data_IF_662572369376
#
_entry.id   IF_662572369376
#
_cell.length_a   1.000
_cell.length_b   1.000
_cell.length_c   1.000
_cell.angle_alpha   90.00
_cell.angle_beta   90.00
_cell.angle_gamma   90.00
#
_symmetry.space_group_name_H-M   'P 1'
#
loop_
_entity.id
_entity.type
_entity.pdbx_description
1 polymer ?
#
# COMPACT_ATOMS: atom_id res chain seq x y z
N UNK A 1 7.36 -25.89 -32.97
CA UNK A 1 6.95 -24.75 -33.65
C UNK A 1 8.36 -23.66 -33.72
N UNK A 2 9.31 -23.46 -32.25
CA UNK A 2 10.05 -22.73 -32.83
C UNK A 2 11.44 -22.91 -34.03
N UNK A 3 11.77 -24.02 -33.73
CA UNK A 3 12.44 -24.74 -34.92
C UNK A 3 12.06 -24.64 -36.25
N UNK A 4 10.64 -24.96 -36.36
CA UNK A 4 9.90 -24.91 -37.89
C UNK A 4 9.14 -23.70 -38.35
N UNK A 5 9.00 -22.77 -37.16
CA UNK A 5 9.06 -21.41 -37.67
C UNK A 5 10.63 -20.51 -38.13
N UNK A 6 11.63 -20.73 -37.06
CA UNK A 6 12.87 -20.62 -38.07
C UNK A 6 13.10 -21.29 -39.33
N UNK A 7 13.42 -22.32 -39.21
CA UNK A 7 13.74 -22.62 -40.14
C UNK A 7 12.70 -22.32 -41.82
N UNK A 8 11.40 -21.67 -41.86
CA UNK A 8 11.22 -21.20 -42.37
C UNK A 8 10.80 -19.70 -42.71
N UNK A 9 11.73 -19.05 -41.98
CA UNK A 9 11.98 -17.52 -41.80
C UNK A 9 13.15 -17.35 -42.79
N UNK A 10 14.49 -18.08 -42.24
CA UNK A 10 15.28 -18.69 -43.29
C UNK A 10 15.44 -19.00 -44.40
N UNK A 11 14.30 -19.96 -44.91
CA UNK A 11 14.51 -19.94 -46.26
C UNK A 11 13.28 -19.05 -46.94
N UNK A 12 12.81 -18.25 -46.28
CA UNK A 12 11.86 -16.73 -46.85
C UNK A 12 13.33 -15.68 -46.81
N UNK A 13 14.22 -15.32 -45.75
CA UNK A 13 15.58 -15.03 -46.21
C UNK A 13 15.71 -14.88 -47.61
N UNK A 14 16.35 -16.40 -47.73
CA UNK A 14 16.74 -16.55 -49.30
C UNK A 14 16.45 -16.10 -50.00
N UNK A 15 14.54 -15.41 -50.69
CA UNK A 15 13.89 -15.17 -51.50
C UNK A 15 13.44 -14.11 -50.91
N UNK A 16 14.43 -13.35 -51.95
CA UNK A 16 13.72 -11.68 -51.21
C UNK A 16 12.97 -11.11 -52.14
N UNK A 17 12.26 -11.92 -53.19
CA UNK A 17 11.32 -11.49 -54.13
C UNK A 17 9.52 -12.19 -54.00
N UNK A 18 9.22 -10.68 -53.22
CA UNK A 18 7.60 -11.37 -52.70
C UNK A 18 7.24 -12.38 -53.09
N UNK A 19 6.75 -11.85 -54.45
CA UNK A 19 5.90 -13.03 -54.87
C UNK A 19 6.17 -14.47 -54.76
N UNK A 20 7.24 -14.39 -55.43
CA UNK A 20 8.25 -15.86 -55.12
C UNK A 20 8.03 -16.59 -54.33
N UNK A 21 8.25 -15.49 -53.21
CA UNK A 21 8.45 -16.42 -51.45
C UNK A 21 7.17 -16.31 -50.62
N UNK A 22 6.64 -16.13 -50.99
CA UNK A 22 4.88 -16.29 -50.88
C UNK A 22 4.30 -17.26 -51.45
N UNK A 23 4.34 -17.72 -52.83
CA UNK A 23 3.87 -18.49 -53.62
C UNK A 23 4.36 -20.16 -53.54
N UNK A 24 5.16 -20.12 -52.25
CA UNK A 24 5.57 -21.37 -52.17
C UNK A 24 4.54 -22.56 -51.63
N UNK A 25 5.02 -23.59 -52.80
CA UNK A 25 3.10 -24.79 -52.25
C UNK A 25 3.68 -25.03 -50.48
N UNK A 26 2.34 -25.33 -49.85
CA UNK A 26 2.04 -25.56 -48.95
C UNK A 26 2.55 -24.46 -47.52
N UNK A 27 2.74 -23.35 -47.86
CA UNK A 27 3.44 -22.77 -47.29
C UNK A 27 2.37 -21.92 -46.32
N UNK A 28 0.86 -21.43 -46.76
CA UNK A 28 -0.08 -21.35 -45.86
C UNK A 28 -0.49 -22.34 -44.70
N UNK A 29 -0.92 -23.27 -45.38
CA UNK A 29 -1.06 -24.62 -44.41
C UNK A 29 -0.16 -24.79 -42.87
N UNK A 30 1.14 -24.39 -43.29
CA UNK A 30 2.02 -24.56 -42.52
C UNK A 30 1.99 -23.90 -41.22
N UNK A 31 1.64 -22.22 -42.52
CA UNK A 31 1.48 -21.11 -41.35
C UNK A 31 0.51 -21.37 -40.30
N UNK A 32 -0.49 -21.66 -41.18
CA UNK A 32 -1.99 -21.78 -40.29
C UNK A 32 -1.75 -23.03 -39.22
N UNK A 33 -0.85 -23.79 -39.65
CA UNK A 33 -1.01 -25.11 -38.22
C UNK A 33 -0.12 -24.91 -37.28
N UNK A 34 1.34 -24.00 -37.87
CA UNK A 34 2.04 -23.21 -36.74
C UNK A 34 1.39 -22.17 -35.54
N UNK A 35 0.18 -21.28 -36.42
CA UNK A 35 -0.16 -20.67 -35.94
C UNK A 35 -1.17 -21.45 -34.54
N UNK A 36 -2.13 -22.36 -35.00
CA UNK A 36 -2.95 -23.01 -34.56
C UNK A 36 -2.02 -23.67 -32.87
N UNK A 37 -1.06 -24.19 -33.16
CA UNK A 37 0.19 -24.63 -32.70
C UNK A 37 0.36 -23.75 -31.09
N UNK A 38 0.89 -22.58 -31.98
CA UNK A 38 0.89 -21.20 -30.82
C UNK A 38 -0.22 -20.97 -30.23
N UNK A 39 -1.10 -20.90 -30.50
CA UNK A 39 -2.50 -20.17 -30.15
C UNK A 39 -2.81 -21.43 -28.92
N UNK A 40 -2.12 -22.70 -28.81
CA UNK A 40 -2.51 -23.86 -27.72
C UNK A 40 -1.60 -23.39 -26.76
N UNK A 41 -0.28 -22.88 -27.10
CA UNK A 41 0.60 -22.82 -26.08
C UNK A 41 0.34 -21.41 -24.92
N UNK A 42 -0.01 -20.48 -26.33
CA UNK A 42 -0.74 -18.92 -25.48
C UNK A 42 -1.36 -19.32 -24.78
N UNK A 43 -2.52 -20.11 -25.03
CA UNK A 43 -3.50 -20.37 -23.68
C UNK A 43 -2.90 -21.47 -22.70
N UNK A 44 -2.35 -22.36 -22.77
CA UNK A 44 -1.76 -22.55 -21.96
C UNK A 44 -0.84 -21.93 -21.01
N UNK A 45 -0.39 -21.33 -21.60
CA UNK A 45 0.51 -20.40 -20.63
C UNK A 45 -0.56 -19.24 -19.81
N UNK A 46 -1.41 -18.86 -19.90
CA UNK A 46 -2.59 -17.85 -19.76
C UNK A 46 -3.21 -18.71 -18.99
N UNK A 47 -3.38 -19.77 -18.95
CA UNK A 47 -4.05 -20.61 -17.76
C UNK A 47 -3.12 -21.04 -16.63
N UNK A 48 -1.55 -21.67 -17.17
CA UNK A 48 -0.64 -21.50 -16.04
C UNK A 48 -0.32 -20.13 -15.29
N UNK A 49 -0.32 -18.98 -15.72
CA UNK A 49 -0.13 -17.48 -15.23
C UNK A 49 -1.59 -17.24 -14.13
N UNK A 50 -2.73 -17.51 -14.83
CA UNK A 50 -3.76 -17.28 -13.76
C UNK A 50 -3.62 -18.43 -12.58
N UNK A 51 -3.64 -19.42 -12.61
CA UNK A 51 -3.07 -20.05 -11.04
C UNK A 51 -2.29 -19.90 -10.31
N UNK A 52 -1.29 -18.74 -10.92
CA UNK A 52 -0.27 -18.05 -10.44
C UNK A 52 -1.06 -17.06 -9.48
N UNK A 53 -1.60 -16.15 -10.78
CA UNK A 53 -2.12 -15.09 -9.63
C UNK A 53 -3.46 -15.10 -8.71
N UNK A 54 -3.83 -16.44 -8.59
CA UNK A 54 -4.60 -16.57 -7.80
C UNK A 54 -3.92 -17.60 -6.59
N UNK A 55 -3.01 -17.44 -6.29
CA UNK A 55 -2.08 -18.05 -5.11
C UNK A 55 -1.46 -16.92 -4.53
N UNK A 56 -0.81 -16.29 -5.68
CA UNK A 56 -0.63 -14.44 -5.22
C UNK A 56 -0.93 -13.44 -5.85
N UNK A 57 -2.07 -13.17 -5.34
CA UNK A 57 -3.25 -11.93 -6.32
C UNK A 57 -2.23 -10.69 -6.55
N UNK A 58 -1.16 -10.20 -5.84
CA UNK A 58 0.02 -8.95 -6.68
C UNK A 58 0.21 -9.29 -7.88
N UNK A 59 0.21 -10.47 -8.41
CA UNK A 59 0.53 -11.06 -9.73
C UNK A 59 -0.63 -10.18 -10.74
N UNK A 60 -1.59 -10.17 -10.43
CA UNK A 60 -2.71 -9.43 -11.33
C UNK A 60 -2.05 -7.82 -11.09
N UNK A 61 -0.76 -6.88 -10.53
CA UNK A 61 -0.76 -5.73 -11.09
C UNK A 61 0.66 -5.78 -11.65
N UNK A 62 1.43 -6.77 -11.87
CA UNK A 62 2.53 -6.66 -12.94
C UNK A 62 2.52 -7.31 -14.09
N UNK A 63 3.38 -6.61 -15.03
CA UNK A 63 3.28 -7.22 -16.62
C UNK A 63 3.21 -8.55 -16.75
N UNK A 64 3.00 -9.39 -17.57
CA UNK A 64 3.20 -10.66 -18.18
C UNK A 64 4.41 -10.91 -18.22
N UNK A 65 5.60 -10.16 -18.79
CA UNK A 65 6.86 -10.47 -19.07
C UNK A 65 7.56 -10.82 -18.14
N UNK A 66 6.79 -9.81 -16.48
CA UNK A 66 7.73 -9.39 -15.13
C UNK A 66 7.23 -10.68 -14.53
N UNK A 67 5.83 -10.95 -14.54
CA UNK A 67 5.75 -12.34 -13.43
C UNK A 67 6.31 -13.80 -14.50
N UNK A 68 6.58 -13.60 -15.80
CA UNK A 68 7.23 -14.50 -16.66
C UNK A 68 8.86 -15.07 -15.80
N UNK A 69 9.25 -13.55 -15.76
CA UNK A 69 10.72 -13.60 -15.49
C UNK A 69 10.91 -13.87 -13.57
N UNK A 70 9.89 -13.41 -12.83
CA UNK A 70 10.03 -14.01 -11.62
C UNK A 70 9.22 -15.76 -11.57
N UNK A 71 8.70 -15.60 -12.35
CA UNK A 71 8.20 -17.44 -12.01
C UNK A 71 9.37 -18.01 -12.58
N UNK A 72 10.48 -17.63 -13.62
CA UNK A 72 11.51 -18.08 -14.08
C UNK A 72 12.74 -18.65 -13.25
N UNK A 73 12.69 -17.25 -12.62
CA UNK A 73 13.72 -17.16 -11.23
C UNK A 73 13.30 -17.62 -10.65
N UNK A 74 11.89 -18.15 -9.65
CA UNK A 74 11.54 -18.06 -8.81
C UNK A 74 12.31 -18.99 -7.49
N UNK A 75 13.07 -19.97 -7.75
CA UNK A 75 14.39 -20.27 -7.11
C UNK A 75 15.28 -19.99 -6.43
N UNK A 76 15.62 -19.04 -7.27
CA UNK A 76 16.59 -17.79 -6.93
C UNK A 76 15.72 -16.26 -5.92
N UNK A 77 15.78 -16.31 -4.57
CA UNK A 77 14.95 -14.85 -4.41
C UNK A 77 15.62 -13.76 -4.59
N UNK A 78 17.25 -14.16 -4.86
CA UNK A 78 17.88 -12.61 -5.11
C UNK A 78 17.51 -12.09 -6.37
N UNK A 79 17.32 -13.01 -7.30
CA UNK A 79 16.92 -12.65 -8.98
C UNK A 79 15.50 -11.88 -8.88
N UNK A 80 14.73 -12.50 -8.20
CA UNK A 80 13.37 -11.96 -7.77
C UNK A 80 13.34 -10.61 -7.34
N UNK A 81 13.92 -10.32 -6.30
CA UNK A 81 14.03 -9.17 -5.19
C UNK A 81 13.95 -7.97 -6.39
N UNK A 82 14.47 -7.59 -7.20
CA UNK A 82 14.49 -7.11 -8.70
C UNK A 82 12.70 -6.07 -8.72
N UNK A 83 12.17 -7.27 -8.64
CA UNK A 83 10.91 -7.15 -8.99
C UNK A 83 9.74 -6.39 -7.56
N UNK A 84 10.32 -6.58 -6.34
CA UNK A 84 9.86 -6.08 -5.23
C UNK A 84 8.92 -4.68 -5.18
N UNK A 85 9.49 -3.86 -5.93
CA UNK A 85 9.47 -2.57 -5.81
C UNK A 85 8.48 -2.22 -6.92
N UNK A 86 8.15 -2.98 -7.90
CA UNK A 86 6.67 -3.54 -8.47
C UNK A 86 5.76 -4.24 -7.68
N UNK A 87 5.90 -4.96 -6.73
CA UNK A 87 4.87 -5.89 -5.68
C UNK A 87 4.21 -5.02 -4.76
N UNK A 88 5.24 -4.20 -4.01
CA UNK A 88 5.26 -3.63 -2.97
C UNK A 88 5.31 -2.40 -3.05
N UNK A 89 4.81 -1.23 -2.42
CA UNK A 89 4.66 0.09 -2.31
C UNK A 89 6.24 0.45 -2.19
N UNK A 90 6.60 0.35 -0.88
CA UNK A 90 8.05 0.38 -0.33
C UNK A 90 9.41 -0.36 -0.11
N UNK A 91 8.89 -1.90 0.10
CA UNK A 91 10.31 -2.55 -0.02
C UNK A 91 10.79 -2.95 -1.52
N UNK A 92 12.11 -2.27 -1.59
CA UNK A 92 13.16 -2.31 -2.69
C UNK A 92 13.68 -3.99 -2.43
N UNK A 93 14.17 -3.96 -1.56
CA UNK A 93 14.87 -5.94 -1.20
C UNK A 93 14.86 -6.33 0.05
N UNK A 94 15.44 -7.89 -0.40
CA UNK A 94 15.48 -8.46 1.12
C UNK A 94 16.77 -8.24 1.30
N UNK A 95 16.99 -8.23 2.96
CA UNK A 95 18.39 -9.12 3.29
C UNK A 95 18.48 -10.64 3.97
N UNK A 96 19.37 -11.20 3.07
CA UNK A 96 19.31 -12.27 3.25
C UNK A 96 20.34 -13.08 4.24
N UNK A 97 20.28 -14.06 5.16
CA UNK A 97 21.11 -14.58 6.00
C UNK A 97 22.82 -14.92 5.22
N UNK A 98 23.47 -14.66 5.84
CA UNK A 98 24.95 -15.29 5.17
C UNK A 98 25.06 -16.74 6.06
N UNK A 99 25.93 -17.37 5.62
CA UNK A 99 26.11 -18.65 6.37
C UNK A 99 27.55 -18.78 5.83
N UNK A 100 28.94 -18.31 6.39
CA UNK A 100 29.91 -18.41 5.81
C UNK A 100 29.79 -17.06 4.43
N UNK A 101 30.54 -17.80 3.11
CA UNK A 101 30.36 -16.83 2.21
C UNK A 101 29.06 -17.31 1.07
N UNK A 102 28.09 -17.83 1.47
CA UNK A 102 27.21 -18.09 0.85
C UNK A 102 26.01 -17.98 1.38
N UNK A 103 25.19 -17.28 0.72
CA UNK A 103 23.70 -16.68 1.06
C UNK A 103 22.97 -17.66 1.26
N UNK A 104 22.31 -17.93 2.49
CA UNK A 104 20.41 -18.41 2.12
C UNK A 104 19.87 -17.69 1.70
N UNK A 105 18.82 -18.57 1.80
CA UNK A 105 17.05 -17.88 1.18
C UNK A 105 16.30 -17.98 2.30
N UNK A 106 16.82 -17.44 3.67
CA UNK A 106 16.18 -16.80 4.86
C UNK A 106 16.61 -15.57 4.62
N UNK A 107 15.40 -14.74 4.66
CA UNK A 107 15.38 -13.35 4.85
C UNK A 107 15.64 -12.79 6.09
N UNK A 108 16.45 -12.09 6.70
CA UNK A 108 16.59 -11.35 8.26
C UNK A 108 15.88 -9.83 8.27
N UNK A 109 15.46 -9.67 7.35
CA UNK A 109 15.03 -8.03 7.03
C UNK A 109 14.54 -7.61 5.89
N UNK A 110 13.92 -6.45 5.28
CA UNK A 110 13.61 -5.34 4.16
C UNK A 110 14.32 -4.78 4.44
N UNK A 111 14.81 -3.86 2.92
CA UNK A 111 15.22 -2.38 2.94
C UNK A 111 14.52 -1.73 2.09
N UNK A 112 13.87 -0.64 2.72
CA UNK A 112 12.72 0.56 1.57
C UNK A 112 13.37 0.86 0.56
N UNK A 113 12.81 1.31 -0.92
CA UNK A 113 13.57 2.43 -1.59
C UNK A 113 14.45 3.32 -1.37
N UNK A 114 13.54 4.29 -0.31
CA UNK A 114 14.76 4.97 0.78
C UNK A 114 15.71 4.86 1.12
N UNK A 115 15.96 3.50 1.44
CA UNK A 115 17.13 3.01 2.52
C UNK A 115 17.20 2.72 3.47
N UNK A 116 15.84 2.95 4.49
CA UNK A 116 15.49 2.64 5.73
C UNK A 116 15.57 1.06 5.76
N UNK A 117 16.38 0.42 7.06
CA UNK A 117 16.19 -0.83 6.82
C UNK A 117 15.51 -1.75 7.85
N UNK A 118 14.34 -2.47 7.93
CA UNK A 118 13.93 -2.81 9.35
C UNK A 118 14.26 -4.33 9.44
N UNK A 119 14.21 -4.84 10.23
CA UNK A 119 14.67 -6.40 10.59
C UNK A 119 13.49 -6.77 10.63
N UNK A 120 13.50 -8.46 10.75
CA UNK A 120 11.93 -8.83 10.88
C UNK A 120 11.97 -9.48 12.06
N UNK A 121 10.76 -9.27 12.76
CA UNK A 121 10.67 -9.76 14.03
C UNK A 121 10.89 -11.49 13.89
N UNK A 122 10.62 -12.61 12.66
CA UNK A 122 10.76 -13.43 12.48
C UNK A 122 11.77 -13.84 11.33
N UNK A 123 12.55 -14.17 11.14
CA UNK A 123 13.27 -14.73 9.41
C UNK A 123 12.15 -15.22 9.07
N UNK A 124 12.18 -14.89 7.59
CA UNK A 124 11.24 -14.95 6.78
C UNK A 124 11.92 -16.23 5.87
N UNK A 125 11.51 -17.82 5.46
CA UNK A 125 11.92 -18.32 4.68
C UNK A 125 11.46 -18.33 3.28
N UNK A 126 12.42 -18.17 2.45
CA UNK A 126 12.34 -17.89 0.75
C UNK A 126 12.73 -19.10 -0.27
N UNK A 127 12.32 -20.24 0.40
CA UNK A 127 12.06 -21.70 -0.04
C UNK A 127 11.24 -21.43 -0.95
N UNK A 128 11.35 -22.85 -1.72
CA UNK A 128 9.84 -23.00 -3.15
C UNK A 128 9.59 -22.41 -3.53
N UNK A 129 8.09 -22.48 -4.09
CA UNK A 129 7.57 -21.95 -4.81
C UNK A 129 7.61 -20.47 -4.51
N UNK A 130 7.58 -19.53 -5.93
CA UNK A 130 8.10 -18.02 -6.17
C UNK A 130 6.70 -17.43 -4.98
N UNK A 131 5.26 -18.08 -5.06
CA UNK A 131 3.93 -17.31 -5.06
C UNK A 131 3.92 -17.75 -3.65
N UNK A 132 4.53 -18.91 -2.89
CA UNK A 132 4.13 -19.25 -1.46
C UNK A 132 5.34 -18.29 -0.53
N UNK A 133 6.85 -17.89 -1.26
CA UNK A 133 7.38 -17.13 -0.18
C UNK A 133 7.11 -16.08 -0.25
N UNK A 134 6.57 -15.63 -1.51
CA UNK A 134 6.55 -13.69 -1.09
C UNK A 134 4.97 -13.68 -0.43
N UNK A 135 4.18 -14.28 -0.63
CA UNK A 135 3.38 -14.68 0.76
C UNK A 135 3.75 -14.87 1.98
N UNK A 136 4.57 -16.03 2.67
CA UNK A 136 5.40 -15.43 3.51
C UNK A 136 6.41 -13.89 3.77
N UNK A 137 6.84 -13.47 2.94
CA UNK A 137 7.61 -12.33 2.69
C UNK A 137 6.15 -10.75 3.07
N UNK A 138 4.96 -11.50 2.34
CA UNK A 138 3.75 -9.89 3.50
C UNK A 138 3.51 -10.59 4.82
N UNK A 139 3.26 -11.97 4.79
CA UNK A 139 3.22 -12.04 6.43
C UNK A 139 3.74 -11.86 7.83
N UNK A 140 5.48 -11.81 7.57
CA UNK A 140 6.58 -11.51 8.22
C UNK A 140 6.55 -9.93 8.29
N UNK A 141 6.24 -9.27 6.95
CA UNK A 141 6.10 -7.64 6.96
C UNK A 141 5.34 -7.16 8.20
N UNK A 142 3.83 -7.79 7.76
CA UNK A 142 2.74 -7.19 8.45
C UNK A 142 3.45 -7.70 10.01
N UNK A 143 3.46 -8.58 10.74
CA UNK A 143 3.78 -9.40 11.74
C UNK A 143 4.97 -8.64 12.48
N UNK A 144 5.84 -8.13 11.98
CA UNK A 144 6.71 -7.20 11.78
C UNK A 144 6.34 -5.76 12.24
N UNK A 145 5.62 -5.27 11.55
CA UNK A 145 4.86 -3.99 11.48
C UNK A 145 4.40 -4.05 13.04
N UNK A 146 3.07 -4.87 13.40
CA UNK A 146 2.39 -5.06 14.71
C UNK A 146 3.13 -5.32 15.53
N UNK A 147 4.60 -6.00 15.54
CA UNK A 147 5.47 -5.91 16.81
C UNK A 147 6.13 -5.25 16.71
N UNK A 148 6.57 -3.92 16.06
CA UNK A 148 7.11 -2.81 16.17
C UNK A 148 6.25 -1.93 16.81
N UNK A 149 5.00 -1.73 16.25
CA UNK A 149 3.98 -0.91 17.09
C UNK A 149 3.67 -1.01 18.10
N UNK A 150 3.08 -2.89 18.84
CA UNK A 150 3.33 -2.90 20.39
C UNK A 150 4.51 -2.19 21.02
N UNK A 151 5.75 -2.70 20.97
CA UNK A 151 7.03 -2.28 21.52
C UNK A 151 6.93 -1.10 21.84
N UNK A 152 6.83 0.13 20.43
CA UNK A 152 6.77 1.54 20.51
C UNK A 152 5.61 2.29 21.44
N UNK A 153 4.50 1.46 21.11
CA UNK A 153 3.50 1.99 22.30
C UNK A 153 3.88 2.28 24.10
N UNK A 154 4.47 0.77 24.19
CA UNK A 154 5.02 0.81 25.40
C UNK A 154 6.36 1.23 25.84
N UNK A 155 7.10 1.65 24.78
CA UNK A 155 8.40 2.27 25.21
C UNK A 155 8.42 4.04 25.30
N UNK A 156 7.66 4.50 24.85
CA UNK A 156 6.97 6.28 24.56
C UNK A 156 7.43 6.79 25.29
N UNK A 157 7.01 6.80 26.58
CA UNK A 157 6.99 7.07 27.99
C UNK A 157 8.62 6.71 29.00
N UNK A 158 9.22 5.71 28.34
CA UNK A 158 10.33 5.87 28.78
C UNK A 158 11.56 6.65 28.35
N UNK A 159 11.72 7.30 27.77
CA UNK A 159 12.52 8.46 27.34
C UNK A 159 12.13 9.14 26.64
N UNK A 160 13.37 10.64 26.02
CA UNK A 160 12.61 12.05 25.84
C UNK A 160 12.47 11.63 24.36
N UNK A 161 10.94 11.87 24.02
CA UNK A 161 10.41 11.62 22.54
C UNK A 161 11.53 12.20 21.10
N UNK A 162 12.15 12.96 21.58
CA UNK A 162 13.40 13.10 20.09
C UNK A 162 14.16 12.21 20.22
N UNK A 163 14.31 11.40 21.54
CA UNK A 163 15.48 10.24 21.18
C UNK A 163 14.86 8.28 20.91
N UNK A 164 13.38 8.99 21.06
CA UNK A 164 12.69 7.84 21.10
C UNK A 164 12.39 7.09 20.11
N UNK A 165 12.28 8.18 18.81
CA UNK A 165 12.09 8.52 17.35
C UNK A 165 13.07 8.19 16.69
N UNK A 166 14.31 7.65 16.82
CA UNK A 166 14.92 7.02 16.38
C UNK A 166 15.50 5.51 16.88
N UNK A 167 14.85 4.74 17.63
CA UNK A 167 14.43 3.39 17.96
C UNK A 167 13.71 3.04 16.84
N UNK A 168 12.97 3.02 16.56
CA UNK A 168 11.88 2.56 15.41
C UNK A 168 11.61 2.70 14.38
N UNK A 169 11.40 1.74 13.24
CA UNK A 169 11.07 2.32 11.92
C UNK A 169 10.27 3.72 11.66
N UNK A 170 10.35 4.67 10.62
CA UNK A 170 9.94 5.38 10.32
C UNK A 170 8.36 5.55 10.50
N UNK A 171 7.73 4.71 10.08
CA UNK A 171 5.90 4.15 9.77
C UNK A 171 5.64 3.98 11.63
N UNK A 172 6.56 3.32 11.95
CA UNK A 172 6.04 3.26 13.48
C UNK A 172 6.37 4.05 14.30
N UNK A 173 7.27 4.74 14.19
CA UNK A 173 7.37 6.55 15.05
C UNK A 173 6.87 7.36 14.83
N UNK A 174 6.05 7.07 13.47
CA UNK A 174 4.91 8.08 13.17
C UNK A 174 3.89 7.81 13.88
N UNK A 175 3.04 6.46 13.49
CA UNK A 175 2.13 5.50 13.93
C UNK A 175 1.70 5.64 15.57
N UNK A 176 3.14 5.71 15.72
CA UNK A 176 2.69 5.57 17.71
C UNK A 176 2.95 6.70 17.91
N UNK A 177 3.97 7.97 17.61
CA UNK A 177 3.29 9.95 18.37
C UNK A 177 1.42 9.70 17.88
N UNK A 178 1.33 9.34 16.52
CA UNK A 178 -0.16 9.64 16.53
C UNK A 178 -1.20 8.33 17.73
N UNK A 179 -0.91 7.46 18.27
CA UNK A 179 -1.32 6.85 18.94
C UNK A 179 -1.44 7.74 20.30
N UNK A 180 -0.30 8.03 20.84
CA UNK A 180 0.13 8.58 22.13
C UNK A 180 -0.85 9.97 22.07
N UNK A 181 -0.90 11.06 21.13
CA UNK A 181 -1.56 12.22 20.39
C UNK A 181 -2.85 12.04 20.84
N UNK A 182 -3.54 10.74 20.67
CA UNK A 182 -4.67 10.84 20.96
C UNK A 182 -5.42 10.13 22.57
N UNK A 183 -4.08 9.29 22.75
CA UNK A 183 -4.21 9.16 24.17
C UNK A 183 -3.88 10.31 25.11
N UNK A 184 -3.17 11.17 24.75
CA UNK A 184 -2.51 12.28 25.76
C UNK A 184 -3.79 13.26 25.59
N UNK A 185 -4.63 13.67 24.24
CA UNK A 185 -5.73 14.21 24.37
C UNK A 185 -6.98 14.02 24.90
N UNK A 186 -7.53 12.50 25.29
CA UNK A 186 -8.50 12.11 25.43
C UNK A 186 -8.09 11.98 26.51
N UNK A 187 -6.79 12.04 27.53
CA UNK A 187 -6.51 12.56 28.97
C UNK A 187 -6.73 13.49 29.45
N UNK A 188 -6.43 14.81 28.67
CA UNK A 188 -7.13 16.32 28.74
C UNK A 188 -8.80 16.29 29.18
N UNK A 189 -9.23 15.31 27.95
CA UNK A 189 -10.48 15.69 28.50
C UNK A 189 -11.40 14.94 29.26
N UNK A 190 -10.83 13.94 30.00
CA UNK A 190 -10.59 13.44 31.23
C UNK A 190 -10.14 14.32 32.95
N UNK A 191 -9.20 14.99 32.32
CA UNK A 191 -9.42 16.04 33.46
C UNK A 191 -10.11 17.12 33.24
N UNK A 192 -10.36 17.36 32.02
CA UNK A 192 -11.52 18.64 31.95
C UNK A 192 -12.82 18.15 32.78
N UNK A 193 -12.97 17.03 32.51
CA UNK A 193 -14.65 16.62 33.44
C UNK A 193 -14.20 16.64 34.58
N UNK A 194 -13.11 16.40 35.39
CA UNK A 194 -12.62 16.14 36.60
C UNK A 194 -12.43 17.92 37.56
N UNK A 195 -12.66 18.60 36.52
CA UNK A 195 -12.33 20.25 36.65
C UNK A 195 -11.67 21.20 36.22
N UNK A 196 -10.64 20.11 35.75
CA UNK A 196 -8.78 21.03 35.30
C UNK A 196 -9.64 21.65 33.73
N UNK A 197 -10.23 22.74 34.55
CA UNK A 197 -10.11 23.55 33.12
C UNK A 197 -9.28 24.49 32.15
N UNK A 198 -8.14 24.10 32.42
CA UNK A 198 -6.72 24.73 31.59
C UNK A 198 -6.21 23.15 30.76
N UNK A 199 -6.54 21.97 31.21
CA UNK A 199 -5.89 20.62 30.90
C UNK A 199 -5.33 20.35 29.33
N UNK A 200 -6.09 21.27 28.33
CA UNK A 200 -6.40 21.14 27.43
C UNK A 200 -4.77 22.38 26.63
N UNK A 201 -5.36 23.33 26.95
CA UNK A 201 -4.72 24.25 27.17
C UNK A 201 -3.00 24.26 27.94
N UNK A 202 -2.83 23.21 28.96
CA UNK A 202 -1.62 22.70 29.12
C UNK A 202 -1.07 21.77 27.85
N UNK A 203 -1.48 20.57 27.68
CA UNK A 203 -1.57 20.03 26.75
C UNK A 203 -0.58 20.69 25.65
N UNK A 204 -1.56 21.55 25.31
CA UNK A 204 -1.15 22.54 24.02
C UNK A 204 0.57 23.02 24.26
N UNK A 205 0.32 23.55 25.07
CA UNK A 205 1.88 23.96 25.54
C UNK A 205 2.73 23.24 25.69
N UNK A 206 2.60 21.54 25.96
CA UNK A 206 3.34 20.50 25.69
C UNK A 206 3.62 20.35 24.49
N UNK A 207 2.97 20.33 23.58
CA UNK A 207 2.58 19.82 22.34
C UNK A 207 3.83 20.68 21.36
N UNK A 208 3.48 22.49 21.61
CA UNK A 208 4.25 23.13 21.33
C UNK A 208 5.55 23.21 21.47
N UNK A 209 6.18 22.73 22.43
CA UNK A 209 7.23 22.57 23.10
C UNK A 209 8.06 21.41 22.81
N UNK A 210 7.44 20.38 22.07
CA UNK A 210 7.78 19.17 21.74
C UNK A 210 8.11 19.24 19.94
N UNK A 211 7.18 19.67 19.68
CA UNK A 211 7.27 20.71 18.28
C UNK A 211 8.30 21.18 17.96
N UNK A 212 9.29 22.01 18.94
CA UNK A 212 10.19 22.89 18.86
C UNK A 212 11.03 22.36 18.82
N UNK A 213 11.38 21.36 19.98
CA UNK A 213 12.41 20.11 20.12
C UNK A 213 12.62 19.84 18.55
N UNK A 214 11.92 19.53 17.94
CA UNK A 214 11.68 18.17 16.87
C UNK A 214 12.15 19.40 15.71
N UNK A 215 11.65 20.31 15.64
CA UNK A 215 12.16 21.45 14.63
C UNK A 215 13.91 21.81 14.89
N UNK A 216 14.38 22.19 16.28
CA UNK A 216 15.45 22.07 16.75
C UNK A 216 16.58 20.61 15.91
N UNK A 217 15.98 20.01 16.14
CA UNK A 217 16.93 18.59 15.58
C UNK A 217 17.08 18.61 14.41
N UNK A 218 16.11 18.87 12.99
CA UNK A 218 15.92 19.57 11.63
C UNK A 218 17.24 20.58 11.78
N UNK A 219 17.46 21.60 12.79
CA UNK A 219 18.64 22.44 12.24
C UNK A 219 20.00 21.75 12.61
N UNK A 220 20.15 20.48 12.92
CA UNK A 220 21.67 19.78 13.43
C UNK A 220 21.90 18.99 12.45
N UNK A 221 22.86 17.96 12.70
CA UNK A 221 23.16 17.39 11.69
C UNK A 221 22.52 15.95 11.91
N UNK A 222 21.69 15.34 10.78
CA UNK A 222 21.13 14.63 10.63
C UNK A 222 21.32 13.79 9.27
N UNK A 223 20.87 12.25 9.20
CA UNK A 223 20.77 11.20 8.50
C UNK A 223 19.88 11.55 6.91
N UNK A 224 19.82 11.64 5.52
CA UNK A 224 18.99 11.48 4.82
C UNK A 224 17.89 11.35 5.03
N UNK A 225 17.23 9.99 5.95
CA UNK A 225 16.50 9.00 6.31
C UNK A 225 15.95 9.97 7.31
N UNK A 226 16.67 9.93 8.54
CA UNK A 226 16.35 10.79 9.94
C UNK A 226 15.53 12.18 9.89
N UNK A 227 16.47 12.85 8.74
CA UNK A 227 15.57 14.01 8.36
C UNK A 227 13.78 14.03 7.67
N UNK A 228 14.24 12.76 6.83
CA UNK A 228 12.94 12.44 6.12
C UNK A 228 11.83 12.10 7.41
N UNK A 229 12.17 11.64 7.97
CA UNK A 229 11.67 11.12 9.18
C UNK A 229 11.03 11.81 10.09
N UNK A 230 11.73 12.48 10.52
CA UNK A 230 11.65 14.37 11.48
C UNK A 230 10.76 15.14 10.97
N UNK A 231 10.87 15.54 9.15
CA UNK A 231 10.46 16.40 9.21
C UNK A 231 8.50 15.63 8.54
N UNK A 232 8.47 14.50 8.19
CA UNK A 232 6.78 13.73 8.35
C UNK A 232 6.39 14.01 9.37
N UNK A 233 6.98 13.80 10.79
CA UNK A 233 6.08 13.54 12.17
C UNK A 233 6.20 15.31 12.19
N UNK A 234 6.96 16.15 12.20
CA UNK A 234 6.59 17.40 12.22
C UNK A 234 5.39 17.92 11.31
N UNK A 235 5.02 17.56 9.94
CA UNK A 235 4.24 17.90 9.05
C UNK A 235 2.71 17.41 9.80
N UNK A 236 2.18 16.38 10.74
CA UNK A 236 1.15 15.77 11.29
C UNK A 236 1.40 16.49 12.77
N UNK A 237 2.54 16.42 13.26
CA UNK A 237 2.39 17.32 14.67
C UNK A 237 1.65 18.45 14.52
N UNK A 238 1.78 19.57 13.46
CA UNK A 238 1.53 20.69 13.28
C UNK A 238 0.25 20.90 13.12
N UNK A 239 -0.37 19.71 12.24
CA UNK A 239 -1.89 19.56 12.19
C UNK A 239 -2.44 19.22 13.68
N UNK A 240 -2.21 18.23 14.32
CA UNK A 240 -2.41 17.80 15.50
C UNK A 240 -2.11 18.98 16.10
N UNK A 241 -1.58 19.72 16.65
CA UNK A 241 -1.48 21.15 17.43
C UNK A 241 -3.00 21.82 17.03
N UNK A 242 -2.73 22.47 15.94
CA UNK A 242 -3.78 22.86 15.37
C UNK A 242 -5.76 22.85 15.48
N UNK A 243 -5.68 21.60 15.69
CA UNK A 243 -6.86 20.45 15.99
C UNK A 243 -6.84 21.16 17.56
N UNK A 244 -5.54 20.62 18.18
CA UNK A 244 -6.24 21.06 19.93
C UNK A 244 -6.32 22.66 19.89
N UNK A 245 -5.72 23.52 19.33
CA UNK A 245 -5.62 24.79 19.33
C UNK A 245 -7.60 25.39 19.30
N UNK A 246 -7.48 24.92 17.65
CA UNK A 246 -9.41 24.95 17.50
C UNK A 246 -9.80 24.44 18.48
N UNK A 247 -10.16 23.42 19.28
CA UNK A 247 -10.81 23.04 20.01
C UNK A 247 -10.90 23.60 21.77
N UNK A 248 -10.07 24.18 21.31
CA UNK A 248 -9.45 25.11 22.63
C UNK A 248 -10.49 26.56 22.52
N UNK A 249 -10.30 27.13 21.25
CA UNK A 249 -11.08 28.42 21.11
C UNK A 249 -12.75 28.38 21.27
N UNK A 250 -12.72 26.98 20.22
CA UNK A 250 -14.20 26.25 20.34
C UNK A 250 -14.97 26.30 21.80
N UNK A 251 -13.95 26.06 22.79
CA UNK A 251 -14.70 25.55 23.76
C UNK A 251 -15.06 24.23 23.92
N UNK A 252 -14.11 23.41 23.72
CA UNK A 252 -14.59 21.91 23.47
C UNK A 252 -14.38 21.31 24.42
N UNK A 253 -15.51 20.83 25.40
CA UNK A 253 -15.36 20.44 26.62
C UNK A 253 -15.26 18.87 27.42
N UNK A 254 -15.98 18.00 25.87
CA UNK A 254 -16.10 16.70 25.81
C UNK A 254 -15.37 15.71 24.57
N UNK A 255 -15.05 14.78 25.07
CA UNK A 255 -14.83 13.90 23.55
C UNK A 255 -15.44 13.57 22.71
N UNK A 256 -16.68 13.26 23.22
CA UNK A 256 -17.54 13.37 22.13
C UNK A 256 -18.19 14.26 20.67
N UNK A 257 -17.23 15.41 21.11
CA UNK A 257 -17.84 16.43 20.40
C UNK A 257 -17.30 16.33 19.30
N UNK A 258 -18.10 16.64 18.12
CA UNK A 258 -18.12 16.19 16.71
C UNK A 258 -16.68 16.95 16.20
N UNK A 259 -15.62 17.68 16.91
CA UNK A 259 -14.50 18.51 16.35
C UNK A 259 -13.94 17.56 16.66
N UNK A 260 -13.74 17.05 17.82
CA UNK A 260 -12.76 15.76 17.94
C UNK A 260 -13.08 14.57 17.32
N UNK A 261 -14.22 14.32 17.22
CA UNK A 261 -14.54 13.05 16.53
C UNK A 261 -14.18 12.63 14.96
N UNK A 262 -14.64 14.14 14.26
CA UNK A 262 -14.10 14.07 12.99
C UNK A 262 -12.94 13.97 12.40
N UNK A 263 -11.75 13.98 13.61
CA UNK A 263 -10.01 13.86 13.22
C UNK A 263 -10.16 12.48 13.31
N UNK A 264 -9.56 11.81 11.91
CA UNK A 264 -8.69 10.37 11.79
C UNK A 264 -7.35 10.56 13.04
N UNK A 265 -7.55 9.33 14.26
CA UNK A 265 -7.08 8.98 15.56
C UNK A 265 -6.75 7.28 15.52
N UNK A 266 -5.78 7.29 15.50
CA UNK A 266 -5.22 5.88 16.16
C UNK A 266 -5.04 5.64 17.56
N UNK A 267 -5.55 4.61 17.78
CA UNK A 267 -5.60 3.64 19.01
C UNK A 267 -4.76 2.52 18.96
N UNK A 268 -4.06 2.57 20.51
CA UNK A 268 -3.56 1.07 20.53
C UNK A 268 -4.85 -0.11 21.41
N UNK A 269 -5.52 -1.13 20.94
CA UNK A 269 -6.34 -1.47 21.59
C UNK A 269 -5.54 -2.84 22.48
N UNK A 270 -5.48 -2.66 23.92
CA UNK A 270 -4.34 -3.45 24.64
C UNK A 270 -4.89 -4.78 24.72
N UNK A 271 -6.75 -4.95 24.89
CA UNK A 271 -7.26 -6.15 24.64
C UNK A 271 -6.88 -7.41 23.69
N UNK A 272 -6.73 -6.68 22.22
CA UNK A 272 -6.40 -6.76 21.03
C UNK A 272 -5.14 -7.10 20.69
N UNK A 273 -4.39 -6.16 21.29
CA UNK A 273 -3.33 -5.90 21.37
C UNK A 273 -2.82 -5.82 19.37
N UNK A 274 -3.70 -4.98 19.48
CA UNK A 274 -3.97 -4.02 17.96
C UNK A 274 -3.59 -2.82 17.59
N UNK A 275 -4.01 -2.19 16.21
CA UNK A 275 -3.75 -0.50 15.96
C UNK A 275 -5.04 -0.38 15.38
N UNK A 276 -6.04 0.44 15.66
CA UNK A 276 -7.37 0.61 14.85
C UNK A 276 -7.07 2.34 14.61
N UNK A 277 -7.52 2.60 13.52
CA UNK A 277 -7.88 4.29 12.83
C UNK A 277 -9.85 4.26 13.16
N UNK A 278 -9.69 5.34 14.10
CA UNK A 278 -10.94 5.69 13.95
C UNK A 278 -11.44 7.45 13.65
N UNK A 279 -12.34 7.49 13.12
CA UNK A 279 -12.91 8.46 12.52
C UNK A 279 -14.26 8.67 12.46
N UNK A 280 -15.06 9.64 13.46
CA UNK A 280 -16.14 9.59 13.36
C UNK A 280 -16.51 8.11 14.09
N UNK A 281 -17.69 7.76 13.42
CA UNK A 281 -18.58 6.49 14.12
C UNK A 281 -17.34 5.34 12.99
N UNK A 282 -17.00 5.49 11.80
CA UNK A 282 -15.70 4.58 11.35
C UNK A 282 -14.64 4.10 12.77
N UNK A 283 -14.60 2.92 12.35
CA UNK A 283 -13.38 2.07 12.63
C UNK A 283 -12.73 0.95 11.63
N UNK A 284 -11.56 1.11 11.50
CA UNK A 284 -10.45 0.05 10.70
C UNK A 284 -9.33 -0.06 11.66
N UNK A 285 -9.10 -1.39 11.30
CA UNK A 285 -8.04 -2.31 11.95
C UNK A 285 -6.60 -1.49 10.81
N UNK A 286 -5.74 -1.40 11.61
CA UNK A 286 -4.42 -1.12 10.85
C UNK A 286 -4.06 -2.38 9.81
N UNK A 287 -3.67 -2.46 8.47
CA UNK A 287 -2.90 -3.63 7.58
C UNK A 287 -1.82 -3.63 7.92
N UNK A 288 -0.97 -3.08 8.39
CA UNK A 288 0.79 -2.72 8.55
C UNK A 288 1.67 -3.50 7.49
N UNK A 289 0.48 -2.93 5.98
CA UNK A 289 1.59 -2.75 4.81
C UNK A 289 2.52 -2.18 5.04
N UNK A 290 3.98 -2.89 4.73
CA UNK A 290 5.07 -1.19 5.28
C UNK A 290 5.17 -0.55 3.50
N UNK A 291 5.19 0.59 4.19
CA UNK A 291 4.84 2.19 3.20
C UNK A 291 6.22 2.71 3.25
N UNK A 292 7.14 2.62 3.95
CA UNK A 292 8.59 3.27 4.38
C UNK A 292 8.30 4.45 4.35
N UNK A 293 9.71 5.32 4.65
CA UNK A 293 9.83 6.64 5.01
C UNK A 293 9.41 7.50 3.97
N UNK A 294 8.05 7.30 3.66
CA UNK A 294 7.49 8.55 2.29
C UNK A 294 6.88 9.81 3.12
N UNK A 295 7.01 11.30 2.81
CA UNK A 295 6.48 11.97 3.15
C UNK A 295 4.64 11.79 3.51
N UNK A 296 4.24 12.58 4.15
CA UNK A 296 2.83 12.51 4.48
C UNK A 296 2.71 14.12 3.88
N UNK A 297 1.31 13.85 3.59
CA UNK A 297 0.72 15.49 3.37
C UNK A 297 0.12 16.26 4.14
N UNK A 298 0.36 17.61 3.34
CA UNK A 298 -0.01 18.99 4.38
C UNK A 298 -1.39 19.05 4.81
N UNK A 299 -1.79 18.87 6.51
CA UNK A 299 -3.61 18.10 6.34
C UNK A 299 -4.40 19.70 6.61
N UNK A 300 -5.21 19.76 5.43
CA UNK A 300 -6.02 21.01 5.16
C UNK A 300 -7.38 20.85 5.94
N UNK A 301 -8.62 21.77 6.08
CA UNK A 301 -9.68 21.28 6.44
C UNK A 301 -10.41 20.96 4.88
N UNK A 302 -9.80 21.01 3.68
CA UNK A 302 -10.50 20.22 2.94
C UNK A 302 -9.92 18.55 2.94
N UNK A 303 -8.54 18.41 3.28
CA UNK A 303 -8.35 17.02 3.45
C UNK A 303 -8.96 16.59 4.61
N UNK A 304 -9.73 16.97 5.69
CA UNK A 304 -10.00 16.41 6.82
C UNK A 304 -11.39 16.17 6.42
N UNK A 305 -12.29 16.77 5.72
CA UNK A 305 -13.45 16.48 5.02
C UNK A 305 -13.44 15.50 3.83
N UNK A 306 -12.59 15.58 2.99
CA UNK A 306 -12.32 14.54 2.14
C UNK A 306 -11.64 12.77 3.10
N UNK A 307 -11.00 12.60 4.45
CA UNK A 307 -10.52 11.89 5.15
C UNK A 307 -12.57 11.07 5.29
N UNK A 308 -13.01 12.18 6.19
CA UNK A 308 -14.52 11.90 6.97
C UNK A 308 -15.12 11.47 5.76
N UNK A 309 -15.12 11.63 4.94
CA UNK A 309 -16.02 11.32 3.87
C UNK A 309 -15.96 9.87 2.64
N UNK A 310 -14.27 9.88 2.85
CA UNK A 310 -13.76 8.65 1.97
C UNK A 310 -14.13 7.54 3.13
N UNK A 311 -13.36 7.84 4.23
CA UNK A 311 -13.52 7.12 5.38
C UNK A 311 -15.25 6.24 5.75
N UNK A 312 -16.15 7.03 5.73
CA UNK A 312 -17.68 6.59 5.65
C UNK A 312 -18.10 6.31 4.80
N UNK A 313 -17.55 6.09 3.51
CA UNK A 313 -18.19 5.71 2.08
C UNK A 313 -17.60 4.21 2.49
N UNK A 314 -16.51 4.06 2.94
CA UNK A 314 -15.95 2.63 3.40
C UNK A 314 -16.53 1.98 4.26
N UNK A 315 -16.73 2.71 5.79
CA UNK A 315 -17.85 2.19 6.25
C UNK A 315 -19.01 1.25 6.13
N UNK A 316 -19.56 2.10 5.20
CA UNK A 316 -20.63 1.63 4.15
C UNK A 316 -20.55 0.99 3.32
N UNK A 317 -19.27 0.36 3.36
CA UNK A 317 -18.63 -0.39 2.23
C UNK A 317 -19.15 -0.09 0.87
N UNK A 318 -19.26 0.96 0.06
CA UNK A 318 -18.62 2.09 -1.19
C UNK A 318 -17.59 2.48 -1.58
N UNK A 319 -17.42 2.97 -2.42
CA UNK A 319 -16.80 3.33 -3.04
C UNK A 319 -16.59 4.83 -2.86
N UNK A 320 -15.46 5.78 -3.20
CA UNK A 320 -15.13 7.08 -2.86
C UNK A 320 -15.07 7.95 -4.11
N UNK A 321 -15.28 9.06 -4.39
CA UNK A 321 -15.34 9.92 -5.64
C UNK A 321 -14.81 11.52 -5.55
N UNK A 322 -13.97 11.10 -4.77
CA UNK A 322 -13.22 12.73 -4.68
C UNK A 322 -13.19 13.36 -5.58
N UNK A 323 -13.70 14.44 -6.67
CA UNK A 323 -14.07 15.21 -7.15
C UNK A 323 -13.26 16.77 -7.55
N UNK A 324 -12.60 17.33 -8.69
CA UNK A 324 -12.12 18.42 -8.61
C UNK A 324 -11.13 18.55 -9.76
N UNK A 325 -10.77 19.81 -9.97
CA UNK A 325 -9.57 19.60 -11.67
C UNK A 325 -8.11 19.05 -11.22
N UNK A 326 -7.96 18.95 -12.37
CA UNK A 326 -6.29 18.13 -12.45
C UNK A 326 -5.37 18.69 -11.50
N UNK A 327 -4.37 18.12 -10.18
CA UNK A 327 -3.27 18.30 -9.76
C UNK A 327 -3.87 18.99 -8.61
N UNK A 328 -4.94 18.88 -8.17
CA UNK A 328 -5.56 19.37 -7.00
C UNK A 328 -5.31 18.52 -5.66
N UNK A 329 -4.24 17.52 -5.99
CA UNK A 329 -4.16 16.48 -4.95
C UNK A 329 -5.08 15.25 -4.09
N UNK A 330 -5.99 15.39 -5.63
CA UNK A 330 -7.10 13.72 -5.07
C UNK A 330 -6.57 12.52 -4.82
N UNK A 331 -5.56 11.97 -5.46
CA UNK A 331 -5.21 10.94 -5.85
C UNK A 331 -4.09 10.85 -4.58
N UNK A 332 -3.37 11.83 -4.20
CA UNK A 332 -2.37 12.43 -2.86
C UNK A 332 -3.10 12.30 -2.13
N UNK A 333 -4.23 12.39 -1.77
CA UNK A 333 -5.07 12.02 -0.23
C UNK A 333 -5.91 11.16 -0.48
N UNK A 334 -6.00 10.17 -0.90
CA UNK A 334 -6.44 9.01 -1.21
C UNK A 334 -5.37 7.94 -0.97
N UNK A 335 -3.60 8.24 -1.47
CA UNK A 335 -2.69 7.67 -1.22
C UNK A 335 -2.57 7.63 0.59
N UNK A 336 -2.67 8.79 0.84
CA UNK A 336 -1.99 9.48 2.43
C UNK A 336 -3.20 8.69 3.50
N UNK A 337 -4.24 8.67 2.68
CA UNK A 337 -5.43 8.11 3.89
C UNK A 337 -4.75 6.44 3.72
N UNK A 338 -4.69 5.93 2.65
CA UNK A 338 -4.42 4.61 2.52
C UNK A 338 -3.22 4.18 3.61
N UNK A 339 -2.01 5.09 3.38
CA UNK A 339 -0.54 5.37 4.37
C UNK A 339 -1.30 5.17 5.55
N UNK A 340 -2.23 6.07 5.68
CA UNK A 340 -2.47 6.37 7.68
C UNK A 340 -3.60 4.96 7.94
N UNK A 341 -4.01 4.20 7.22
CA UNK A 341 -4.57 3.08 7.91
C UNK A 341 -3.80 1.89 7.47
N UNK A 342 -2.33 1.78 6.91
CA UNK A 342 -1.39 0.56 6.56
C UNK A 342 -1.95 0.09 5.44
N UNK A 343 -2.41 0.78 4.81
CA UNK A 343 -3.15 -0.40 3.19
C UNK A 343 -2.37 0.27 2.07
N UNK A 344 -1.23 -0.26 1.53
CA UNK A 344 -1.03 -0.17 -0.03
C UNK A 344 -2.75 0.23 -1.41
N UNK A 345 -2.13 1.42 -2.08
CA UNK A 345 -2.90 2.23 -3.03
C UNK A 345 -2.36 2.06 -4.55
N UNK A 346 -2.74 1.04 -4.98
CA UNK A 346 -3.25 0.76 -6.62
C UNK A 346 -3.47 1.65 -7.07
N UNK A 347 -2.68 2.79 -7.93
CA UNK A 347 -3.51 3.77 -8.82
C UNK A 347 -3.18 3.25 -10.10
N UNK A 348 -4.28 3.50 -10.37
CA UNK A 348 -4.91 3.12 -12.45
C UNK A 348 -4.82 4.23 -12.96
N UNK A 349 -3.58 4.88 -13.80
CA UNK A 349 -4.81 5.73 -14.77
C UNK A 349 -5.35 5.07 -15.74
N UNK A 350 -6.88 5.67 -16.11
CA UNK A 350 -8.07 5.07 -17.35
C UNK A 350 -7.52 6.00 -18.32
N UNK A 351 -7.64 5.32 -19.17
CA UNK A 351 -7.70 5.61 -20.77
C UNK A 351 -8.50 4.57 -21.82
N UNK A 352 -8.97 5.19 -22.64
CA UNK A 352 -9.74 4.90 -23.48
C UNK A 352 -9.84 3.71 -24.08
N UNK A 353 -8.59 3.09 -24.09
CA UNK A 353 -7.93 1.88 -24.47
C UNK A 353 -8.37 0.66 -23.08
N UNK A 354 -8.67 1.18 -22.16
CA UNK A 354 -8.92 0.40 -21.07
C UNK A 354 -10.44 -0.72 -21.20
N UNK A 355 -10.06 -1.85 -20.89
CA UNK A 355 -10.92 -3.13 -21.51
C UNK A 355 -11.74 -3.24 -20.22
N UNK A 356 -13.00 -4.56 -20.58
CA UNK A 356 -13.76 -4.74 -19.01
C UNK A 356 -13.00 -6.22 -18.42
N UNK A 357 -12.11 -6.61 -19.22
CA UNK A 357 -11.32 -7.63 -18.79
C UNK A 357 -9.74 -7.11 -17.88
N UNK A 358 -9.62 -6.16 -18.73
CA UNK A 358 -8.64 -5.69 -17.49
C UNK A 358 -8.68 -4.92 -15.82
N UNK A 359 -9.93 -4.38 -16.01
CA UNK A 359 -10.75 -4.14 -14.98
C UNK A 359 -11.11 -4.90 -14.24
N UNK A 360 -11.62 -5.81 -14.92
CA UNK A 360 -12.16 -7.36 -14.17
C UNK A 360 -10.78 -7.88 -13.29
N UNK A 361 -9.05 -8.09 -14.05
CA UNK A 361 -8.29 -8.47 -13.46
C UNK A 361 -8.19 -7.49 -12.28
N UNK A 362 -7.73 -6.47 -12.53
CA UNK A 362 -7.70 -5.15 -11.63
C UNK A 362 -8.75 -5.69 -9.88
N UNK A 363 -9.98 -5.39 -10.43
CA UNK A 363 -11.21 -5.98 -9.13
C UNK A 363 -10.58 -7.26 -8.43
N UNK A 364 -9.89 -8.39 -9.01
CA UNK A 364 -9.76 -9.70 -8.87
C UNK A 364 -8.52 -9.57 -8.00
N UNK A 365 -7.85 -8.71 -8.30
CA UNK A 365 -6.33 -8.46 -7.38
C UNK A 365 -7.01 -7.64 -6.44
N UNK A 366 -7.50 -6.30 -6.56
CA UNK A 366 -7.78 -5.77 -5.60
C UNK A 366 -8.72 -6.39 -4.19
N UNK A 367 -9.51 -7.12 -4.80
CA UNK A 367 -10.21 -8.25 -3.60
C UNK A 367 -9.71 -8.92 -2.78
N UNK A 368 -8.73 -10.00 -3.28
CA UNK A 368 -7.70 -10.82 -2.96
C UNK A 368 -6.68 -10.24 -1.95
N UNK A 369 -6.11 -9.14 -2.51
CA UNK A 369 -4.85 -8.55 -1.98
C UNK A 369 -5.25 -7.58 -0.46
N UNK A 370 -6.81 -7.19 -0.48
CA UNK A 370 -7.16 -6.37 0.13
C UNK A 370 -6.67 -4.95 0.19
N UNK A 371 -6.11 -4.68 -0.80
CA UNK A 371 -5.43 -3.39 -1.55
C UNK A 371 -6.52 -2.35 -1.61
N UNK A 372 -5.99 -1.04 -1.83
CA UNK A 372 -7.26 -0.12 -2.80
C UNK A 372 -6.93 0.24 -4.07
N UNK A 373 -7.71 0.83 -4.87
CA UNK A 373 -7.56 0.95 -6.46
C UNK A 373 -7.83 2.18 -6.37
N UNK A 374 -7.28 3.15 -6.61
CA UNK A 374 -7.43 4.72 -6.98
C UNK A 374 -7.37 5.16 -8.41
N UNK A 375 -9.01 5.10 -8.89
CA UNK A 375 -8.78 5.18 -10.94
C UNK A 375 -8.72 6.75 -11.48
N UNK A 376 -7.56 7.06 -11.55
CA UNK A 376 -7.59 8.40 -12.20
C UNK A 376 -7.61 8.83 -13.70
N UNK A 377 -8.45 9.71 -13.69
CA UNK A 377 -9.30 9.95 -15.21
C UNK A 377 -9.95 8.67 -15.44
N UNK A 378 -11.21 8.50 -14.09
CA UNK A 378 -12.83 7.39 -14.85
C UNK A 378 -13.14 7.69 -15.52
N UNK A 379 -13.48 9.08 -16.05
CA UNK A 379 -14.07 9.63 -17.13
C UNK A 379 -13.90 9.30 -18.02
N UNK A 380 -12.28 8.74 -18.35
CA UNK A 380 -11.65 8.66 -19.83
C UNK A 380 -12.44 7.00 -20.50
N UNK A 381 -12.71 6.14 -19.43
CA UNK A 381 -13.02 5.16 -20.23
C UNK A 381 -14.38 5.31 -20.58
N UNK A 382 -14.29 4.39 -22.01
CA UNK A 382 -15.84 4.36 -22.64
C UNK A 382 -16.74 4.04 -22.04
N UNK A 383 -18.16 4.75 -22.30
CA UNK A 383 -19.06 4.43 -21.86
C UNK A 383 -19.59 2.58 -21.54
N UNK A 384 -19.36 2.63 -22.86
CA UNK A 384 -19.49 0.83 -23.31
C UNK A 384 -19.18 -0.16 -22.06
N UNK A 385 -17.70 0.02 -22.05
CA UNK A 385 -17.06 -0.75 -20.90
C UNK A 385 -17.47 -0.26 -19.49
N UNK A 386 -17.74 1.21 -19.52
CA UNK A 386 -18.52 1.76 -17.87
C UNK A 386 -19.54 0.86 -17.41
N UNK A 387 -20.58 0.25 -17.93
CA UNK A 387 -21.39 0.08 -18.15
C UNK A 387 -21.57 -1.59 -17.34
N UNK A 388 -20.02 -2.12 -17.87
CA UNK A 388 -20.00 -3.55 -17.22
C UNK A 388 -19.32 -4.00 -16.09
N UNK A 389 -18.04 -2.94 -16.15
CA UNK A 389 -17.62 -2.51 -15.27
C UNK A 389 -18.46 -2.36 -13.69
N UNK A 390 -19.27 -1.27 -13.84
CA UNK A 390 -20.74 -1.29 -12.77
C UNK A 390 -20.72 -1.96 -12.31
N UNK A 391 -21.51 -2.79 -13.26
CA UNK A 391 -21.90 -4.65 -12.67
C UNK A 391 -20.57 -5.28 -12.13
N UNK A 392 -19.24 -5.71 -12.82
CA UNK A 392 -18.17 -5.85 -11.71
C UNK A 392 -17.69 -5.24 -10.50
N UNK A 393 -18.15 -3.83 -10.18
CA UNK A 393 -17.77 -3.65 -8.98
C UNK A 393 -19.16 -3.64 -8.14
N UNK A 394 -20.33 -3.76 -8.44
CA UNK A 394 -21.12 -3.74 -7.70
C UNK A 394 -21.06 -5.54 -7.33
N UNK A 395 -20.83 -6.36 -7.79
CA UNK A 395 -20.86 -8.04 -7.37
C UNK A 395 -19.56 -7.95 -6.66
N UNK A 396 -18.78 -6.70 -6.39
CA UNK A 396 -17.47 -7.22 -5.25
C UNK A 396 -18.17 -6.51 -4.13
N UNK A 397 -18.65 -5.75 -4.30
CA UNK A 397 -19.41 -4.55 -2.85
C UNK A 397 -20.12 -5.36 -2.19
N UNK A 398 -21.47 -6.31 -3.28
CA UNK A 398 -22.30 -6.61 -2.70
C UNK A 398 -21.66 -8.62 -2.15
N UNK A 399 -20.76 -8.82 -2.18
CA UNK A 399 -20.00 -10.09 -1.67
C UNK A 399 -19.62 -9.75 -0.31
N UNK A 400 -18.99 -8.47 -0.17
CA UNK A 400 -18.44 -7.85 0.74
C UNK A 400 -19.27 -7.65 1.86
N UNK A 401 -20.17 -7.12 1.21
CA UNK A 401 -21.70 -6.60 2.22
C UNK A 401 -22.41 -7.95 3.11
N UNK A 402 -22.55 -8.79 1.99
CA UNK A 402 -22.68 -10.09 2.17
C UNK A 402 -21.78 -11.03 3.26
N UNK A 403 -20.57 -10.50 3.57
CA UNK A 403 -19.74 -10.78 4.20
C UNK A 403 -19.18 -12.44 3.49
N UNK A 404 -19.20 -12.76 2.14
CA UNK A 404 -18.81 -14.04 1.13
C UNK A 404 -17.17 -13.92 1.13
N UNK A 405 -17.18 -15.49 1.50
CA UNK A 405 -15.22 -16.02 1.44
C UNK A 405 -14.94 -15.91 -0.18
N UNK A 406 -16.25 -16.14 -0.78
CA UNK A 406 -15.90 -16.84 -2.68
C UNK A 406 -17.38 -16.07 -2.70
N UNK A 407 -17.03 -15.57 -4.03
CA UNK A 407 -18.01 -15.17 -4.72
C UNK A 407 -17.24 -15.09 -6.55
N UNK A 408 -18.72 -15.15 -7.36
CA UNK A 408 -18.17 -15.51 -8.85
C UNK A 408 -18.19 -13.65 -9.78
#
# INVERSE_FOLDING_TARGET
IDKEFRGLLDDMAKTPNVVKGTNKFGLFEKLEALKVELTKCEKALAEYLETKRLTYPRFYFVSSADLLDILSNGNQPELVCKHLPKLYDSIDKLKFVMEGNKMTKLARGMFAKDGEYVEFNNNCDCSGQVERWLNNVTDAMRATGRFYFSEAVVTYDEKPREQWLFDYPAQCALCGTQIWWTTEVNMAFARLEEGYENALKDYQKKQISQLNTLIGLLLGELTGGDRSKIMTICTIDVHSRDVVAKMILMKVESAASFQWQSQLRHRWDVNINDCFANICDAQFRYDYEYLGNGPRLVITPLTDRCYITLTQSLHLIMGGAPAGPAGTGKTETTKDLGKAIGIMVYVFNCSEQMDYKSCGNIYKGLAQTGAWGCFDEFNRISVEVLSVVAVQVKCVLDAIKAKKTRFN
#
